data_IF_225467381378
#
_entry.id   IF_225467381378
#
_cell.length_a   1.000
_cell.length_b   1.000
_cell.length_c   1.000
_cell.angle_alpha   90.00
_cell.angle_beta   90.00
_cell.angle_gamma   90.00
#
_symmetry.space_group_name_H-M   'P 1'
#
loop_
_entity.id
_entity.type
_entity.pdbx_description
1 polymer ?
#
# COMPACT_ATOMS: atom_id res chain seq x y z
N UNK A 1 -17.09 51.74 9.67
CA UNK A 1 -15.78 51.91 9.69
C UNK A 1 -14.81 52.53 9.86
N UNK A 2 -14.43 53.83 9.60
CA UNK A 2 -15.19 55.13 10.69
C UNK A 2 -14.34 54.93 11.93
N UNK A 3 -12.88 54.93 11.71
CA UNK A 3 -13.06 56.43 12.52
C UNK A 3 -11.77 57.21 12.06
N UNK A 4 -12.00 58.66 11.75
CA UNK A 4 -11.94 59.85 12.32
C UNK A 4 -10.58 59.88 13.50
N UNK A 5 -10.13 60.99 13.12
CA UNK A 5 -9.38 61.97 14.33
C UNK A 5 -9.47 63.15 13.98
N UNK A 6 -9.38 63.94 14.67
CA UNK A 6 -9.60 65.66 14.42
C UNK A 6 -8.21 66.09 14.50
N UNK A 7 -8.35 67.93 13.55
CA UNK A 7 -7.56 68.68 14.29
C UNK A 7 -6.99 68.76 15.51
N UNK A 8 -5.78 69.22 15.69
CA UNK A 8 -5.41 70.52 16.49
C UNK A 8 -3.93 70.85 16.24
N UNK A 9 -3.06 72.03 16.34
CA UNK A 9 -3.09 73.38 16.40
C UNK A 9 -1.87 74.30 15.71
N UNK A 10 -2.14 75.07 15.45
CA UNK A 10 -1.37 76.58 15.74
C UNK A 10 0.00 76.11 15.71
N UNK A 11 1.06 76.04 15.29
CA UNK A 11 2.43 76.45 15.80
C UNK A 11 3.45 77.46 14.67
N UNK A 12 2.65 78.73 14.97
CA UNK A 12 3.32 79.56 15.29
C UNK A 12 4.53 80.30 14.62
N UNK A 13 5.07 80.84 13.53
CA UNK A 13 6.44 80.82 12.89
C UNK A 13 7.69 81.02 14.09
N UNK A 14 8.06 79.99 14.76
CA UNK A 14 9.55 79.92 15.62
C UNK A 14 10.53 80.49 14.28
N UNK A 15 10.83 81.82 14.66
CA UNK A 15 12.14 82.47 13.85
C UNK A 15 13.26 81.58 13.44
N UNK A 16 13.16 81.21 12.33
CA UNK A 16 14.11 80.20 11.53
C UNK A 16 15.33 81.03 11.67
N UNK A 17 15.76 80.80 12.69
CA UNK A 17 17.58 80.92 13.29
C UNK A 17 18.31 80.32 12.24
N UNK A 18 18.74 80.79 11.41
CA UNK A 18 19.90 80.35 10.31
C UNK A 18 21.03 79.47 11.49
N UNK A 19 21.02 78.96 12.12
CA UNK A 19 21.85 78.15 12.99
C UNK A 19 22.38 77.16 11.52
N UNK A 20 23.83 77.63 11.25
CA UNK A 20 24.44 76.96 10.52
C UNK A 20 24.82 75.72 10.74
N UNK A 21 24.21 74.76 9.68
CA UNK A 21 24.67 73.40 10.22
C UNK A 21 25.82 73.11 10.88
N UNK A 22 26.41 72.64 12.51
CA UNK A 22 27.44 72.45 12.87
C UNK A 22 28.24 71.70 11.92
N UNK A 23 29.54 71.73 11.39
CA UNK A 23 30.05 70.68 11.01
C UNK A 23 30.23 69.41 11.38
N UNK A 24 29.70 68.69 12.82
CA UNK A 24 29.41 67.89 13.58
C UNK A 24 28.61 67.31 13.47
N UNK A 25 26.94 67.83 13.69
CA UNK A 25 25.67 67.44 13.21
C UNK A 25 25.76 67.07 11.75
N UNK A 26 26.41 67.27 10.55
CA UNK A 26 27.10 66.85 9.09
C UNK A 26 27.48 65.52 9.75
N UNK A 27 28.46 65.54 10.25
CA UNK A 27 29.33 63.97 10.28
C UNK A 27 28.69 62.93 11.04
N UNK A 28 27.94 63.40 12.48
CA UNK A 28 26.93 62.56 12.91
C UNK A 28 25.73 61.82 11.50
N UNK A 29 24.92 62.51 10.75
CA UNK A 29 24.45 62.26 9.94
C UNK A 29 24.94 61.31 9.11
N UNK A 30 26.16 61.66 8.36
CA UNK A 30 26.74 61.00 7.67
C UNK A 30 27.39 59.48 8.19
N UNK A 31 27.43 59.50 9.45
CA UNK A 31 28.06 58.46 10.26
C UNK A 31 26.75 57.15 10.21
N UNK A 32 25.85 57.85 10.92
CA UNK A 32 24.66 57.06 11.17
C UNK A 32 24.34 56.47 10.04
N UNK A 33 23.85 57.07 8.50
CA UNK A 33 23.69 56.58 7.38
C UNK A 33 24.80 55.72 6.85
N UNK A 34 26.02 55.80 7.39
CA UNK A 34 26.76 55.06 6.70
C UNK A 34 26.81 53.05 7.47
N UNK A 35 26.38 53.47 8.84
CA UNK A 35 26.28 52.16 9.36
C UNK A 35 24.73 51.81 9.15
N UNK A 36 23.95 52.39 8.79
CA UNK A 36 22.79 51.52 8.01
C UNK A 36 22.72 51.25 6.72
N UNK A 37 23.50 51.38 6.22
CA UNK A 37 23.90 51.26 4.68
C UNK A 37 24.66 49.70 4.46
N UNK A 38 25.54 49.92 5.52
CA UNK A 38 26.27 48.76 5.61
C UNK A 38 25.01 47.57 6.06
N UNK A 39 24.40 48.01 7.45
CA UNK A 39 23.59 46.73 7.83
C UNK A 39 22.51 46.29 6.50
N UNK A 40 21.85 47.40 6.15
CA UNK A 40 21.14 46.96 4.67
C UNK A 40 21.76 46.24 3.94
N UNK A 41 23.16 46.96 3.56
CA UNK A 41 24.00 46.12 2.39
C UNK A 41 23.80 44.35 2.70
N UNK A 42 24.83 44.43 3.87
CA UNK A 42 24.81 42.66 4.68
C UNK A 42 23.44 42.18 4.25
N UNK A 43 21.97 42.95 4.79
CA UNK A 43 21.26 42.16 4.88
C UNK A 43 20.31 41.94 3.56
N UNK A 44 20.93 42.19 2.04
CA UNK A 44 20.50 42.18 0.96
C UNK A 44 21.80 41.29 0.44
N UNK A 45 23.32 41.02 0.93
CA UNK A 45 23.90 40.14 0.53
C UNK A 45 23.34 38.51 0.88
N UNK A 46 22.79 38.87 2.15
CA UNK A 46 22.51 36.95 2.89
C UNK A 46 21.68 36.79 2.46
N UNK A 47 20.46 37.69 1.80
CA UNK A 47 19.02 37.60 1.30
C UNK A 47 19.24 37.17 -0.05
N UNK A 48 19.91 37.39 -0.82
CA UNK A 48 20.27 37.24 -2.72
C UNK A 48 21.42 35.32 -2.45
N UNK A 49 22.54 35.45 -1.60
CA UNK A 49 22.64 34.23 -1.00
C UNK A 49 21.73 33.09 -0.84
N UNK A 50 21.18 33.50 0.05
CA UNK A 50 19.86 31.94 0.83
C UNK A 50 19.19 31.86 -0.84
N UNK A 51 18.60 33.13 -1.54
CA UNK A 51 17.52 32.71 -2.50
C UNK A 51 18.63 31.70 -3.85
N UNK A 52 19.43 31.88 -3.78
CA UNK A 52 20.23 31.38 -5.15
C UNK A 52 20.43 29.87 -4.28
N UNK A 53 21.00 29.64 -3.41
CA UNK A 53 21.07 28.74 -2.65
C UNK A 53 19.96 27.02 -2.93
N UNK A 54 18.71 28.38 -2.54
CA UNK A 54 17.20 27.71 -2.58
C UNK A 54 16.95 27.39 -4.11
N UNK A 55 17.46 28.20 -4.69
CA UNK A 55 17.03 27.86 -6.44
C UNK A 55 17.90 26.62 -6.65
N UNK A 56 18.80 26.56 -6.76
CA UNK A 56 20.05 26.03 -6.78
C UNK A 56 19.72 24.71 -6.28
N UNK A 57 19.26 24.69 -4.83
CA UNK A 57 18.60 23.55 -4.28
C UNK A 57 17.19 22.81 -4.62
N UNK A 58 16.32 23.51 -5.40
CA UNK A 58 15.31 23.04 -5.70
C UNK A 58 15.29 22.85 -7.53
N UNK A 59 16.40 22.98 -8.29
CA UNK A 59 16.49 22.85 -9.26
C UNK A 59 17.31 21.06 -9.15
N UNK A 60 17.93 21.36 -8.21
CA UNK A 60 18.90 19.61 -8.23
C UNK A 60 17.77 18.89 -7.75
N UNK A 61 16.85 19.13 -6.82
CA UNK A 61 15.95 18.32 -6.29
C UNK A 61 14.80 18.04 -7.62
N UNK A 62 14.50 18.81 -8.60
CA UNK A 62 13.84 18.47 -9.57
C UNK A 62 14.11 17.70 -10.64
N UNK A 63 15.60 17.90 -10.84
CA UNK A 63 16.48 16.63 -11.57
C UNK A 63 16.25 15.48 -11.04
N UNK A 64 16.75 15.24 -9.61
CA UNK A 64 16.34 14.08 -9.03
C UNK A 64 15.36 13.44 -8.97
N UNK A 65 14.30 14.31 -8.88
CA UNK A 65 12.59 13.71 -9.17
C UNK A 65 11.99 13.48 -10.43
N UNK A 66 12.49 14.12 -11.87
CA UNK A 66 12.73 13.57 -13.02
C UNK A 66 13.24 12.59 -13.47
N UNK A 67 14.97 12.39 -12.29
CA UNK A 67 15.51 10.93 -12.49
C UNK A 67 14.81 9.45 -12.42
N UNK A 68 14.31 9.89 -11.01
CA UNK A 68 13.45 8.78 -10.06
C UNK A 68 11.84 8.51 -10.81
N UNK A 69 11.25 9.52 -11.65
CA UNK A 69 10.26 8.87 -11.83
C UNK A 69 10.62 8.11 -13.73
N UNK A 70 11.51 8.43 -14.20
CA UNK A 70 11.95 7.60 -15.25
C UNK A 70 12.28 6.21 -14.84
N UNK A 71 13.03 6.16 -13.77
CA UNK A 71 13.69 4.80 -13.37
C UNK A 71 12.58 4.31 -12.51
N UNK A 72 11.12 4.75 -11.73
CA UNK A 72 10.56 3.84 -11.60
C UNK A 72 9.80 3.45 -12.71
N UNK A 73 9.66 4.09 -13.95
CA UNK A 73 8.74 3.38 -14.88
C UNK A 73 9.66 2.19 -15.14
N UNK A 74 11.28 2.40 -15.42
CA UNK A 74 11.55 1.15 -15.87
C UNK A 74 11.81 0.30 -14.96
N UNK A 75 11.79 0.06 -13.63
CA UNK A 75 11.86 -0.40 -12.32
C UNK A 75 10.80 -1.68 -12.20
N UNK A 76 9.30 -0.67 -12.60
CA UNK A 76 8.22 -0.94 -11.90
C UNK A 76 7.64 -2.37 -13.03
N UNK A 77 8.30 -2.25 -14.48
CA UNK A 77 8.33 -2.90 -15.61
C UNK A 77 9.03 -4.11 -15.36
N UNK A 78 10.02 -4.02 -14.70
CA UNK A 78 11.01 -5.53 -14.33
C UNK A 78 10.47 -6.66 -13.66
N UNK A 79 9.01 -6.31 -13.03
CA UNK A 79 8.07 -7.56 -12.80
C UNK A 79 7.55 -8.11 -14.12
N UNK A 80 6.98 -7.86 -15.30
CA UNK A 80 6.31 -8.15 -16.53
C UNK A 80 7.17 -9.30 -16.86
N UNK A 81 6.67 -10.95 -16.88
CA UNK A 81 7.43 -12.11 -17.72
C UNK A 81 6.74 -12.55 -18.56
N UNK A 82 5.37 -12.76 -18.58
CA UNK A 82 4.67 -13.10 -19.44
C UNK A 82 3.41 -12.15 -20.42
N UNK A 83 3.28 -12.38 -21.51
CA UNK A 83 2.13 -11.59 -22.33
C UNK A 83 1.09 -12.53 -22.98
N UNK A 84 -0.05 -12.01 -22.87
CA UNK A 84 -1.17 -12.88 -23.31
C UNK A 84 -0.93 -12.89 -24.66
N UNK A 85 -0.75 -13.78 -25.63
CA UNK A 85 -0.96 -14.06 -27.29
C UNK A 85 -2.41 -13.36 -27.72
N UNK A 86 -3.38 -13.07 -27.58
CA UNK A 86 -4.51 -12.78 -28.15
C UNK A 86 -5.36 -12.15 -26.64
N UNK A 87 -5.87 -11.10 -26.92
CA UNK A 87 -6.83 -10.60 -25.96
C UNK A 87 -7.86 -11.23 -25.22
N UNK A 88 -7.72 -11.74 -24.14
CA UNK A 88 -9.15 -12.10 -23.69
C UNK A 88 -8.81 -13.58 -23.93
N UNK A 89 -8.00 -14.23 -24.41
CA UNK A 89 -7.56 -15.77 -24.67
C UNK A 89 -7.48 -16.46 -23.72
N UNK A 90 -6.92 -15.69 -22.26
CA UNK A 90 -6.36 -16.25 -21.17
C UNK A 90 -5.22 -17.66 -21.50
N UNK A 91 -4.52 -17.29 -22.07
CA UNK A 91 -3.53 -17.83 -22.45
C UNK A 91 -2.34 -16.90 -22.36
N UNK A 92 -1.30 -17.40 -21.66
CA UNK A 92 -0.22 -16.08 -21.15
C UNK A 92 1.19 -17.32 -21.53
N UNK A 93 2.18 -16.69 -22.52
CA UNK A 93 3.21 -17.00 -22.96
C UNK A 93 4.42 -16.12 -21.77
N UNK A 94 5.24 -17.19 -21.55
CA UNK A 94 6.24 -16.78 -20.46
C UNK A 94 7.53 -16.22 -21.27
N UNK A 95 8.32 -14.63 -21.41
CA UNK A 95 9.62 -14.16 -22.35
C UNK A 95 10.19 -15.08 -21.39
N UNK A 96 11.17 -16.14 -21.89
CA UNK A 96 12.40 -16.97 -21.66
C UNK A 96 13.43 -15.50 -21.30
N UNK A 97 13.78 -14.65 -22.00
CA UNK A 97 14.65 -14.19 -22.30
C UNK A 97 15.01 -12.66 -21.09
N UNK A 98 13.63 -12.39 -20.62
CA UNK A 98 13.55 -11.40 -19.60
C UNK A 98 14.69 -12.39 -18.37
N UNK A 99 14.86 -13.74 -18.00
CA UNK A 99 15.39 -13.74 -16.78
C UNK A 99 17.36 -13.97 -17.13
N UNK A 100 17.96 -13.36 -15.96
CA UNK A 100 19.32 -12.88 -16.17
C UNK A 100 20.28 -14.32 -17.14
N UNK A 101 19.54 -15.79 -16.24
CA UNK A 101 20.20 -16.58 -16.40
C UNK A 101 19.37 -17.67 -15.91
N UNK A 102 18.45 -18.25 -16.70
CA UNK A 102 17.71 -19.35 -16.00
C UNK A 102 17.86 -20.87 -16.50
N UNK A 103 18.73 -20.55 -17.53
CA UNK A 103 19.39 -22.04 -17.79
C UNK A 103 21.06 -22.47 -17.35
N UNK A 104 21.39 -22.17 -16.09
CA UNK A 104 22.67 -22.08 -15.74
C UNK A 104 22.69 -23.62 -15.24
N UNK A 105 24.12 -24.01 -15.62
CA UNK A 105 24.23 -25.67 -15.94
C UNK A 105 24.48 -25.86 -14.06
N UNK A 106 24.99 -24.59 -13.31
CA UNK A 106 25.08 -25.24 -11.75
C UNK A 106 23.69 -24.80 -11.30
N UNK A 107 22.86 -25.48 -10.33
CA UNK A 107 21.88 -24.91 -9.77
C UNK A 107 21.91 -23.66 -9.10
N UNK A 108 22.92 -24.03 -8.32
CA UNK A 108 23.33 -22.56 -6.96
C UNK A 108 23.70 -21.28 -7.83
N UNK A 109 23.79 -21.00 -8.99
CA UNK A 109 23.90 -19.41 -10.14
C UNK A 109 23.23 -19.77 -10.77
N UNK A 110 21.78 -20.40 -10.95
CA UNK A 110 20.91 -20.51 -11.86
C UNK A 110 19.62 -18.90 -11.16
N UNK A 111 20.32 -17.69 -12.34
CA UNK A 111 19.16 -16.41 -11.40
C UNK A 111 18.35 -16.60 -12.61
N UNK A 112 17.05 -16.98 -11.86
CA UNK A 112 15.62 -16.28 -12.25
C UNK A 112 15.23 -14.57 -11.41
N UNK A 113 15.95 -14.08 -11.50
CA UNK A 113 15.76 -12.78 -11.70
C UNK A 113 15.56 -11.97 -12.48
N UNK A 114 15.50 -11.13 -13.33
CA UNK A 114 15.48 -9.78 -13.84
C UNK A 114 16.64 -8.95 -13.75
N UNK A 115 17.42 -8.96 -13.04
CA UNK A 115 18.34 -7.95 -12.55
C UNK A 115 19.31 -8.41 -12.62
N UNK A 116 20.24 -7.42 -12.49
CA UNK A 116 21.85 -7.05 -12.01
C UNK A 116 22.37 -5.77 -11.51
N UNK A 117 22.39 -6.25 -9.97
CA UNK A 117 23.14 -4.86 -9.15
C UNK A 117 24.24 -5.12 -8.54
N UNK A 118 25.31 -3.78 -9.23
CA UNK A 118 26.48 -4.06 -8.71
C UNK A 118 26.69 -2.69 -7.90
N UNK A 119 27.00 -3.13 -6.33
CA UNK A 119 27.19 -2.29 -5.59
C UNK A 119 28.85 -1.82 -6.11
N UNK A 120 28.95 -0.24 -6.19
CA UNK A 120 30.47 0.44 -6.14
C UNK A 120 30.78 0.44 -5.02
N UNK A 121 32.07 0.93 -5.35
CA UNK A 121 32.97 1.13 -3.35
C UNK A 121 32.80 2.77 -3.37
N UNK A 122 31.79 3.31 -3.80
CA UNK A 122 31.46 4.78 -2.96
C UNK A 122 30.16 4.74 -3.29
N UNK A 123 29.40 6.29 -3.70
CA UNK A 123 28.37 6.73 -3.65
C UNK A 123 27.37 5.87 -4.61
N UNK A 124 28.01 5.40 -5.95
CA UNK A 124 27.45 5.21 -6.99
C UNK A 124 27.24 3.57 -7.50
N UNK A 125 26.12 3.22 -7.52
CA UNK A 125 25.71 1.89 -7.79
C UNK A 125 25.26 1.83 -9.50
N UNK A 126 25.45 0.55 -9.73
CA UNK A 126 25.23 0.15 -11.24
C UNK A 126 23.57 -0.61 -11.26
N UNK A 127 22.74 -0.27 -11.69
CA UNK A 127 21.88 -1.42 -12.19
C UNK A 127 21.54 -1.78 -13.26
N UNK A 128 21.53 -2.52 -13.52
CA UNK A 128 20.88 -3.46 -14.66
C UNK A 128 20.05 -4.42 -15.10
N UNK A 129 18.79 -4.28 -15.73
CA UNK A 129 17.58 -5.44 -15.65
C UNK A 129 17.30 -5.57 -16.91
N UNK A 130 16.51 -6.26 -17.35
CA UNK A 130 15.75 -6.70 -18.22
C UNK A 130 14.09 -6.27 -18.11
N UNK A 131 13.57 -5.91 -19.19
CA UNK A 131 12.14 -5.46 -19.01
C UNK A 131 11.14 -6.25 -20.40
N UNK A 132 10.23 -5.92 -20.51
CA UNK A 132 9.18 -6.42 -20.95
C UNK A 132 8.20 -5.03 -21.56
N UNK A 133 8.53 -5.16 -22.68
CA UNK A 133 7.61 -3.36 -23.57
C UNK A 133 6.60 -4.01 -24.10
N UNK A 134 5.35 -3.34 -23.70
CA UNK A 134 3.66 -3.31 -24.03
C UNK A 134 3.47 -2.09 -25.06
N UNK A 135 2.44 -2.07 -25.84
CA UNK A 135 2.10 -1.09 -26.74
C UNK A 135 0.79 -0.72 -25.99
N UNK A 136 0.23 0.26 -25.72
CA UNK A 136 -1.11 0.96 -25.27
C UNK A 136 -2.25 0.20 -24.95
N UNK A 137 -2.04 -1.37 -26.26
CA UNK A 137 -3.60 -2.11 -26.22
C UNK A 137 -2.91 -2.91 -25.13
N UNK A 138 -1.48 -3.24 -25.18
CA UNK A 138 -1.52 -4.40 -23.14
C UNK A 138 -0.28 -5.47 -24.28
N UNK A 139 -0.62 -5.19 -25.67
CA UNK A 139 0.38 -6.51 -26.23
C UNK A 139 1.71 -6.55 -26.02
N UNK A 140 2.37 -7.80 -26.29
CA UNK A 140 3.73 -7.52 -26.11
C UNK A 140 4.77 -6.99 -27.68
N UNK A 141 5.69 -6.29 -27.16
CA UNK A 141 6.35 -5.44 -28.42
C UNK A 141 7.71 -5.71 -28.62
N UNK A 142 8.45 -5.47 -27.24
CA UNK A 142 10.07 -6.11 -27.42
C UNK A 142 10.32 -6.47 -25.74
N UNK A 143 11.43 -7.26 -25.91
CA UNK A 143 12.57 -7.67 -24.73
C UNK A 143 13.35 -6.21 -24.79
N UNK A 144 13.65 -5.89 -23.73
CA UNK A 144 14.52 -4.86 -23.62
C UNK A 144 15.63 -4.44 -22.27
N UNK A 145 17.13 -4.64 -22.82
CA UNK A 145 17.90 -4.23 -21.70
C UNK A 145 18.39 -3.09 -21.11
N UNK A 146 17.92 -2.84 -19.86
CA UNK A 146 18.38 -1.05 -19.53
C UNK A 146 18.52 -1.17 -18.58
N UNK A 147 20.31 0.19 -18.83
CA UNK A 147 21.40 -0.08 -17.35
C UNK A 147 21.59 1.40 -17.21
N UNK A 148 21.19 1.17 -15.71
CA UNK A 148 21.36 2.84 -15.25
C UNK A 148 22.89 2.72 -14.22
N UNK A 149 23.46 3.79 -14.70
CA UNK A 149 24.97 4.02 -13.91
C UNK A 149 25.50 5.36 -14.08
N UNK A 150 26.32 5.93 -12.99
CA UNK A 150 27.43 7.24 -13.02
C UNK A 150 28.53 7.07 -13.93
N UNK A 151 28.82 8.04 -14.56
CA UNK A 151 30.26 8.02 -14.83
C UNK A 151 30.60 9.36 -15.08
N UNK A 152 31.23 10.13 -14.45
CA UNK A 152 32.25 11.53 -14.56
C UNK A 152 30.79 12.02 -14.06
N UNK A 153 30.32 11.97 -12.76
CA UNK A 153 29.20 12.16 -12.13
C UNK A 153 28.06 13.13 -13.04
N UNK A 154 27.91 12.00 -14.16
CA UNK A 154 26.28 12.21 -14.99
C UNK A 154 25.77 10.92 -14.56
N UNK A 155 24.83 10.96 -14.39
CA UNK A 155 23.84 9.60 -14.74
C UNK A 155 23.11 9.30 -15.90
N UNK A 156 23.91 8.17 -16.58
CA UNK A 156 23.31 7.87 -17.62
C UNK A 156 22.01 6.81 -17.60
N UNK A 157 21.11 6.68 -18.38
CA UNK A 157 20.23 5.64 -18.86
C UNK A 157 20.74 4.82 -20.46
N UNK A 158 20.99 3.67 -20.06
CA UNK A 158 21.29 2.86 -21.63
C UNK A 158 19.95 1.91 -21.61
N UNK A 159 20.07 1.95 -23.18
CA UNK A 159 18.92 1.04 -23.66
C UNK A 159 18.93 0.43 -24.89
N UNK A 160 18.79 -0.96 -24.90
CA UNK A 160 19.39 -1.52 -26.05
C UNK A 160 17.86 -2.27 -26.16
N UNK A 161 17.20 -2.99 -27.43
CA UNK A 161 16.19 -3.80 -27.66
C UNK A 161 17.25 -5.41 -27.87
N UNK A 162 16.93 -6.67 -26.71
CA UNK A 162 16.99 -7.72 -27.38
C UNK A 162 16.40 -8.73 -28.20
N UNK A 163 15.35 -8.45 -27.76
CA UNK A 163 14.00 -9.25 -28.49
C UNK A 163 12.94 -7.92 -29.33
N UNK A 164 12.37 -8.61 -30.57
CA UNK A 164 11.37 -7.66 -30.98
C UNK A 164 9.85 -8.85 -31.03
N UNK A 165 8.89 -8.16 -31.17
CA UNK A 165 7.35 -9.28 -31.82
C UNK A 165 7.74 -8.73 -33.34
N UNK A 166 7.40 -10.01 -34.30
CA UNK A 166 7.37 -9.77 -35.19
C UNK A 166 6.30 -8.90 -36.07
N UNK A 167 6.75 -7.55 -36.85
CA UNK A 167 6.47 -6.36 -37.47
C UNK A 167 5.95 -5.01 -36.42
N UNK A 168 7.16 -4.97 -34.73
CA UNK A 168 6.83 -4.32 -34.42
C UNK A 168 8.07 -3.33 -34.94
N UNK A 169 7.60 -2.25 -34.91
CA UNK A 169 8.27 -0.50 -35.36
C UNK A 169 9.67 -0.17 -34.67
N UNK A 170 10.47 -0.20 -34.76
CA UNK A 170 11.68 0.78 -34.48
C UNK A 170 11.19 1.62 -33.36
N UNK A 171 12.13 1.37 -32.05
CA UNK A 171 11.88 2.07 -31.29
C UNK A 171 13.28 3.04 -31.23
N UNK A 172 13.56 4.58 -31.53
CA UNK A 172 14.56 5.19 -31.32
C UNK A 172 15.14 4.97 -30.19
N UNK A 173 14.46 4.96 -29.22
CA UNK A 173 14.43 5.49 -27.73
C UNK A 173 15.42 4.12 -26.94
N UNK A 174 15.36 3.05 -27.77
CA UNK A 174 15.57 1.59 -27.48
C UNK A 174 16.02 0.44 -28.67
N UNK A 175 17.28 0.71 -29.28
CA UNK A 175 17.75 0.74 -30.51
C UNK A 175 17.54 -1.00 -30.51
N UNK A 176 17.94 -1.13 -31.57
CA UNK A 176 18.08 -2.70 -31.82
C UNK A 176 20.41 -2.99 -32.33
N UNK A 177 20.50 -2.42 -32.55
CA UNK A 177 22.17 -1.91 -32.61
C UNK A 177 22.45 -0.98 -31.67
N UNK A 178 23.18 -1.68 -30.98
CA UNK A 178 24.06 -0.93 -29.98
C UNK A 178 23.51 -0.42 -28.51
N UNK A 179 24.15 0.26 -27.39
CA UNK A 179 23.49 0.42 -26.02
C UNK A 179 23.24 2.20 -26.64
N UNK A 180 21.99 2.59 -26.67
CA UNK A 180 21.70 3.71 -26.84
C UNK A 180 21.78 4.82 -25.39
N UNK A 181 22.69 5.28 -24.80
CA UNK A 181 23.15 5.73 -23.76
C UNK A 181 22.40 7.73 -23.82
N UNK A 182 22.14 7.78 -22.94
CA UNK A 182 21.67 8.67 -22.60
C UNK A 182 21.35 9.28 -21.18
N UNK A 183 22.27 11.08 -21.36
CA UNK A 183 22.60 11.57 -19.92
C UNK A 183 21.34 11.74 -19.64
N UNK A 184 21.21 11.49 -18.42
CA UNK A 184 19.80 12.25 -17.35
C UNK A 184 20.16 13.21 -16.43
N UNK A 185 20.89 12.65 -15.60
CA UNK A 185 21.54 13.82 -14.96
C UNK A 185 22.48 14.18 -14.29
N UNK A 186 23.10 15.76 -14.44
CA UNK A 186 24.66 15.84 -14.01
C UNK A 186 24.73 16.05 -12.66
N UNK A 187 26.07 16.08 -11.98
CA UNK A 187 26.67 16.77 -11.14
C UNK A 187 26.05 15.73 -9.84
N UNK A 188 26.26 14.27 -10.09
CA UNK A 188 25.37 13.43 -9.39
C UNK A 188 26.45 13.36 -7.63
N UNK A 189 25.87 13.12 -6.78
CA UNK A 189 26.83 12.84 -5.28
C UNK A 189 26.82 11.80 -4.99
N UNK A 190 24.61 11.88 -5.51
CA UNK A 190 24.73 9.92 -4.68
C UNK A 190 23.68 9.27 -5.68
N UNK A 191 23.55 7.81 -6.19
CA UNK A 191 23.18 7.07 -6.84
C UNK A 191 23.44 5.96 -5.95
N UNK A 192 22.08 5.24 -5.32
CA UNK A 192 22.20 4.10 -4.28
C UNK A 192 21.11 3.16 -4.55
N UNK A 193 21.29 2.04 -4.73
CA UNK A 193 20.17 1.00 -5.27
C UNK A 193 20.60 -0.17 -4.02
N UNK A 194 19.22 0.05 -2.82
CA UNK A 194 19.19 -1.11 -1.64
C UNK A 194 18.17 -1.79 -2.26
N UNK A 195 18.36 -3.07 -2.59
CA UNK A 195 17.12 -4.35 -3.06
C UNK A 195 16.58 -4.88 -1.31
N UNK A 196 15.60 -4.99 -1.34
CA UNK A 196 14.70 -5.57 -0.34
C UNK A 196 13.94 -6.44 -0.67
N UNK A 197 13.94 -7.89 0.06
CA UNK A 197 12.93 -8.84 0.31
C UNK A 197 11.13 -8.25 1.27
N UNK A 198 10.09 -8.95 0.99
CA UNK A 198 8.71 -8.81 1.42
C UNK A 198 9.62 -9.46 3.20
N UNK A 199 8.94 -8.94 3.98
CA UNK A 199 9.56 -9.74 5.73
C UNK A 199 8.89 -11.13 6.17
N UNK A 200 7.89 -11.40 4.50
CA UNK A 200 7.51 -12.81 4.36
C UNK A 200 8.14 -13.49 3.03
N UNK A 201 8.71 -14.35 3.28
CA UNK A 201 9.73 -15.17 1.61
C UNK A 201 8.56 -15.85 1.06
N UNK A 202 7.81 -16.42 2.19
CA UNK A 202 6.90 -17.98 1.43
C UNK A 202 5.92 -17.30 1.00
N UNK A 203 5.95 -17.68 -0.61
CA UNK A 203 4.92 -16.71 -1.20
C UNK A 203 4.29 -17.81 -1.92
N UNK A 204 3.62 -18.39 -1.73
CA UNK A 204 2.67 -19.17 -2.10
C UNK A 204 1.06 -18.52 -1.45
N UNK A 205 0.14 -18.18 -1.59
CA UNK A 205 -0.97 -17.47 -0.69
C UNK A 205 -0.28 -16.32 0.37
N UNK A 206 -1.27 -15.35 0.78
CA UNK A 206 -0.85 -14.65 1.78
C UNK A 206 -1.39 -15.64 3.29
N UNK A 207 -0.83 -15.99 3.57
CA UNK A 207 -0.88 -17.30 4.63
C UNK A 207 -2.66 -16.93 5.00
N UNK A 208 -2.99 -18.01 4.53
CA UNK A 208 -4.39 -18.52 4.88
C UNK A 208 -4.11 -19.07 6.74
N UNK A 209 -4.75 -18.18 7.29
CA UNK A 209 -4.73 -17.91 8.66
C UNK A 209 -6.06 -19.00 9.16
N UNK A 210 -7.05 -18.90 8.26
CA UNK A 210 -8.60 -19.48 8.31
C UNK A 210 -8.60 -19.62 6.65
N UNK A 211 -9.75 -20.96 6.60
CA UNK A 211 -9.05 -22.32 6.97
C UNK A 211 -7.54 -22.47 7.10
N UNK A 212 -7.22 -23.72 7.76
CA UNK A 212 -5.93 -23.37 8.04
C UNK A 212 -5.77 -24.86 6.94
N UNK A 213 -6.08 -24.84 5.89
CA UNK A 213 -5.81 -25.72 4.80
C UNK A 213 -5.68 -24.75 3.51
N UNK A 214 -5.04 -24.99 2.98
CA UNK A 214 -4.97 -24.13 1.65
C UNK A 214 -5.63 -24.59 0.66
N UNK A 215 -5.91 -26.32 0.73
CA UNK A 215 -6.63 -26.86 -0.33
C UNK A 215 -8.26 -26.49 -0.20
N UNK A 216 -9.10 -26.29 0.95
CA UNK A 216 -10.16 -26.55 1.88
C UNK A 216 -10.41 -25.33 1.98
N UNK A 217 -11.60 -24.71 1.31
CA UNK A 217 -12.21 -23.77 1.90
C UNK A 217 -13.56 -23.88 2.88
N UNK A 218 -13.79 -24.84 3.38
CA UNK A 218 -14.66 -25.52 4.31
C UNK A 218 -14.52 -25.18 5.03
N UNK A 219 -15.57 -24.87 6.25
CA UNK A 219 -15.79 -24.09 7.04
C UNK A 219 -16.67 -24.95 8.21
N UNK A 220 -16.56 -24.59 9.42
CA UNK A 220 -18.13 -24.66 10.89
C UNK A 220 -18.17 -23.52 11.34
N UNK A 221 -19.50 -23.48 11.56
CA UNK A 221 -20.10 -22.38 12.40
C UNK A 221 -20.60 -22.86 13.50
N UNK A 222 -19.55 -22.35 14.64
CA UNK A 222 -20.18 -23.03 16.22
C UNK A 222 -21.70 -21.93 17.09
N UNK A 223 -22.15 -22.46 17.11
CA UNK A 223 -23.25 -21.40 17.97
C UNK A 223 -23.05 -21.23 19.42
N UNK A 224 -22.23 -20.20 20.09
CA UNK A 224 -22.03 -19.76 21.20
C UNK A 224 -24.04 -20.02 21.99
N UNK A 225 -24.28 -20.52 23.72
CA UNK A 225 -25.33 -20.92 23.79
C UNK A 225 -24.78 -20.75 25.40
N UNK A 226 -25.68 -19.25 25.89
CA UNK A 226 -25.84 -18.85 27.61
C UNK A 226 -26.90 -19.24 27.99
N UNK A 227 -27.84 -19.45 27.37
CA UNK A 227 -29.45 -19.71 27.25
C UNK A 227 -30.44 -18.56 28.33
N UNK A 228 -29.36 -17.18 28.02
CA UNK A 228 -30.27 -15.77 28.62
C UNK A 228 -30.49 -14.73 27.70
N UNK A 229 -29.01 -14.31 27.05
CA UNK A 229 -28.58 -13.31 26.24
C UNK A 229 -28.20 -13.80 25.08
N UNK A 230 -27.67 -14.96 24.84
CA UNK A 230 -26.90 -15.65 23.45
C UNK A 230 -27.71 -16.86 23.22
N UNK A 231 -28.47 -16.75 22.28
CA UNK A 231 -29.34 -17.79 21.69
C UNK A 231 -28.56 -18.86 20.67
N UNK A 232 -29.00 -20.03 20.57
CA UNK A 232 -28.71 -20.77 19.28
C UNK A 232 -29.44 -20.62 18.03
N UNK A 233 -28.33 -20.76 17.58
CA UNK A 233 -29.21 -20.66 15.60
C UNK A 233 -28.83 -22.36 15.25
N UNK A 234 -29.66 -22.14 13.92
CA UNK A 234 -29.94 -23.57 13.14
C UNK A 234 -28.78 -23.16 12.16
N UNK A 235 -27.96 -24.34 11.68
CA UNK A 235 -26.43 -23.83 11.23
C UNK A 235 -27.03 -25.69 10.00
N UNK A 236 -26.76 -25.05 8.93
CA UNK A 236 -26.68 -25.82 8.21
C UNK A 236 -26.13 -25.97 6.86
N UNK A 237 -24.69 -27.28 6.31
CA UNK A 237 -24.44 -28.19 7.71
C UNK A 237 -24.14 -28.27 8.41
N UNK A 238 -24.06 -28.77 9.52
CA UNK A 238 -24.10 -28.89 11.24
C UNK A 238 -22.64 -28.96 11.05
N UNK A 239 -22.26 -30.06 10.53
CA UNK A 239 -20.34 -30.21 10.60
C UNK A 239 -19.67 -29.04 9.37
N UNK A 240 -19.96 -28.09 8.79
CA UNK A 240 -19.62 -27.58 8.56
C UNK A 240 -19.21 -28.09 6.49
N UNK A 241 -18.74 -27.18 6.03
CA UNK A 241 -19.31 -26.91 4.46
C UNK A 241 -18.38 -25.81 3.57
N UNK A 242 -18.22 -25.71 2.21
CA UNK A 242 -17.78 -24.80 1.32
C UNK A 242 -19.62 -23.71 1.71
N UNK A 243 -20.29 -24.00 2.46
CA UNK A 243 -21.31 -22.99 1.91
C UNK A 243 -21.98 -23.26 3.20
N UNK A 244 -22.20 -22.33 4.49
CA UNK A 244 -22.90 -22.70 5.96
C UNK A 244 -24.24 -21.66 5.63
N UNK A 245 -25.14 -22.34 5.94
CA UNK A 245 -26.92 -21.72 6.14
C UNK A 245 -27.12 -21.51 7.58
N UNK A 246 -27.51 -20.28 7.80
CA UNK A 246 -27.79 -20.03 8.69
C UNK A 246 -29.57 -19.39 9.18
N UNK A 247 -29.73 -19.55 9.84
CA UNK A 247 -31.32 -19.44 10.42
C UNK A 247 -31.76 -19.41 11.88
N UNK A 248 -33.23 -18.77 11.95
CA UNK A 248 -33.67 -19.14 13.62
C UNK A 248 -33.01 -18.36 14.28
N UNK A 249 -33.05 -16.99 13.71
CA UNK A 249 -32.29 -15.71 14.76
C UNK A 249 -33.15 -15.38 15.53
N UNK A 250 -32.83 -14.58 16.91
CA UNK A 250 -33.95 -14.47 17.70
C UNK A 250 -33.74 -12.66 17.17
N UNK A 251 -35.13 -12.49 17.74
CA UNK A 251 -35.55 -11.51 17.56
C UNK A 251 -36.08 -10.93 19.11
N UNK A 252 -35.68 -8.96 19.24
CA UNK A 252 -35.90 -8.63 20.25
C UNK A 252 -37.06 -7.21 20.24
N UNK A 253 -37.65 -7.98 19.26
CA UNK A 253 -39.47 -7.70 19.44
C UNK A 253 -40.67 -8.28 19.67
N UNK A 254 -41.19 -7.73 20.66
CA UNK A 254 -42.26 -8.69 20.90
C UNK A 254 -43.33 -8.56 20.44
N UNK A 255 -43.94 -9.80 19.84
CA UNK A 255 -44.78 -9.30 18.97
C UNK A 255 -46.57 -9.55 19.48
N UNK A 256 -46.50 -9.91 21.00
CA UNK A 256 -47.79 -9.63 21.77
C UNK A 256 -47.43 -8.57 22.06
N UNK A 257 -46.59 -7.59 22.86
CA UNK A 257 -46.55 -6.24 23.16
C UNK A 257 -46.29 -5.22 21.98
N UNK A 258 -45.83 -5.73 21.30
CA UNK A 258 -45.50 -4.40 19.69
C UNK A 258 -44.67 -3.61 20.04
N UNK A 259 -43.29 -4.39 21.11
CA UNK A 259 -42.77 -3.27 21.52
C UNK A 259 -40.97 -3.79 21.43
N UNK A 260 -40.00 -3.33 21.90
CA UNK A 260 -38.72 -4.11 21.90
C UNK A 260 -38.47 -4.20 23.16
N UNK A 261 -38.22 -5.31 23.26
CA UNK A 261 -37.33 -6.21 24.66
C UNK A 261 -35.69 -5.38 25.04
N UNK A 262 -35.92 -5.14 26.23
CA UNK A 262 -34.54 -4.11 26.70
C UNK A 262 -33.72 -5.57 26.99
N UNK A 263 -33.66 -6.68 27.14
CA UNK A 263 -33.03 -7.99 27.60
C UNK A 263 -31.85 -8.05 26.15
N UNK A 264 -32.00 -7.36 25.03
CA UNK A 264 -30.86 -7.58 23.85
C UNK A 264 -30.28 -8.54 23.29
N UNK A 265 -31.45 -9.61 22.96
CA UNK A 265 -30.76 -10.88 22.94
C UNK A 265 -30.19 -10.87 21.73
N UNK A 266 -29.51 -11.74 21.61
CA UNK A 266 -28.08 -12.25 20.07
C UNK A 266 -28.00 -13.43 19.86
N UNK A 267 -27.54 -13.28 18.57
CA UNK A 267 -26.91 -14.74 18.00
C UNK A 267 -25.46 -14.87 17.85
N UNK A 268 -24.59 -15.67 18.48
CA UNK A 268 -23.42 -15.46 17.89
C UNK A 268 -22.93 -16.85 17.64
N UNK A 269 -21.85 -16.95 16.57
CA UNK A 269 -21.13 -18.49 16.42
C UNK A 269 -19.93 -17.83 15.85
N UNK A 270 -19.36 -18.86 16.24
CA UNK A 270 -17.77 -19.04 15.77
C UNK A 270 -16.64 -20.06 14.89
N UNK A 271 -16.12 -19.26 14.09
CA UNK A 271 -15.59 -19.95 12.95
C UNK A 271 -14.61 -21.31 13.46
N UNK A 272 -14.76 -22.41 12.89
CA UNK A 272 -13.98 -23.66 13.16
C UNK A 272 -13.73 -24.28 11.92
N UNK A 273 -13.03 -25.11 12.13
CA UNK A 273 -12.51 -26.09 11.17
C UNK A 273 -14.17 -27.27 11.13
N UNK A 274 -14.36 -27.85 9.54
CA UNK A 274 -15.12 -28.76 9.21
C UNK A 274 -15.15 -29.83 10.17
N UNK A 275 -13.86 -30.65 10.31
CA UNK A 275 -13.74 -31.93 10.89
C UNK A 275 -14.24 -32.49 12.23
N UNK A 276 -14.29 -31.33 13.38
CA UNK A 276 -14.25 -31.59 14.58
C UNK A 276 -15.92 -31.25 15.14
N UNK A 277 -16.27 -32.74 15.73
CA UNK A 277 -18.42 -32.53 15.89
C UNK A 277 -18.38 -32.69 17.00
N UNK A 278 -17.79 -32.71 18.39
CA UNK A 278 -17.44 -33.10 19.48
C UNK A 278 -17.02 -31.98 20.16
N UNK A 279 -17.38 -31.01 21.01
CA UNK A 279 -16.90 -30.56 21.62
C UNK A 279 -17.86 -29.08 22.58
N UNK A 280 -17.70 -27.82 22.72
CA UNK A 280 -18.10 -26.57 23.05
C UNK A 280 -17.60 -25.39 22.06
N UNK A 281 -17.87 -24.47 21.73
CA UNK A 281 -17.47 -23.48 20.64
C UNK A 281 -16.08 -22.96 21.05
N UNK A 282 -15.87 -22.60 22.55
CA UNK A 282 -14.68 -22.42 23.15
C UNK A 282 -13.23 -23.09 22.70
N UNK A 283 -13.57 -24.15 22.59
CA UNK A 283 -12.20 -25.77 22.64
C UNK A 283 -12.60 -25.83 21.36
N UNK A 284 -13.54 -25.24 20.21
CA UNK A 284 -13.06 -26.03 18.96
C UNK A 284 -13.20 -24.57 17.61
N UNK A 285 -13.47 -23.55 17.95
CA UNK A 285 -12.92 -22.77 17.66
C UNK A 285 -11.27 -22.32 17.16
N UNK A 286 -11.35 -21.98 15.80
CA UNK A 286 -10.09 -21.82 15.31
C UNK A 286 -9.33 -20.40 15.50
N UNK A 287 -8.24 -20.70 16.57
CA UNK A 287 -7.52 -19.44 17.57
C UNK A 287 -6.19 -18.95 16.11
N UNK A 288 -6.78 -17.94 15.93
CA UNK A 288 -5.53 -17.30 14.98
C UNK A 288 -4.66 -16.44 15.80
N UNK A 289 -3.11 -16.60 15.59
CA UNK A 289 -2.78 -15.32 16.51
C UNK A 289 -2.26 -14.18 14.97
N UNK A 290 -1.94 -12.99 15.62
CA UNK A 290 -2.09 -11.88 15.04
C UNK A 290 -0.92 -11.00 15.18
N UNK A 291 -0.37 -10.69 14.31
CA UNK A 291 1.55 -9.98 15.16
C UNK A 291 1.02 -8.35 15.28
N UNK A 292 1.43 -7.77 15.82
CA UNK A 292 1.32 -6.23 15.39
C UNK A 292 1.54 -5.68 14.11
N UNK A 293 1.44 -4.46 13.74
CA UNK A 293 1.73 -3.42 12.67
C UNK A 293 1.50 -4.69 11.16
N UNK A 294 0.69 -5.44 11.32
CA UNK A 294 0.77 -6.63 9.99
C UNK A 294 -0.80 -5.88 9.36
N UNK A 295 -1.22 -5.85 8.24
CA UNK A 295 -2.56 -5.89 7.89
C UNK A 295 -3.00 -7.66 7.25
N UNK A 296 -4.35 -7.64 7.85
CA UNK A 296 -4.79 -8.78 7.60
C UNK A 296 -6.14 -8.52 6.83
N UNK A 297 -6.72 -9.38 6.31
CA UNK A 297 -8.27 -9.39 5.49
C UNK A 297 -8.95 -10.52 5.72
N UNK A 298 -9.98 -10.21 6.56
CA UNK A 298 -11.52 -11.61 6.11
C UNK A 298 -12.06 -11.29 5.34
N UNK A 299 -12.68 -12.10 4.60
CA UNK A 299 -13.11 -12.54 3.24
C UNK A 299 -14.07 -13.71 3.56
N UNK A 300 -15.15 -13.11 2.83
CA UNK A 300 -16.62 -14.27 2.68
C UNK A 300 -17.36 -13.46 1.58
N UNK A 301 -17.96 -14.90 0.90
CA UNK A 301 -19.02 -14.18 -0.06
C UNK A 301 -20.75 -14.43 0.83
N UNK A 302 -21.62 -13.71 -0.06
CA UNK A 302 -22.59 -14.11 0.81
C UNK A 302 -22.90 -14.31 -0.59
N UNK A 303 -23.71 -15.36 -1.29
CA UNK A 303 -24.69 -16.11 -2.15
C UNK A 303 -25.83 -16.10 -2.20
N UNK A 304 -26.28 -15.70 -3.33
CA UNK A 304 -27.29 -15.29 -3.83
C UNK A 304 -28.91 -15.75 -2.72
N UNK A 305 -29.70 -15.11 -2.16
CA UNK A 305 -31.20 -15.74 -1.50
C UNK A 305 -32.13 -15.69 -2.30
N UNK A 306 -32.97 -16.62 -2.05
CA UNK A 306 -34.07 -16.48 -2.87
C UNK A 306 -34.79 -15.55 -2.96
N UNK A 307 -35.70 -14.56 -3.77
CA UNK A 307 -35.88 -13.01 -4.20
C UNK A 307 -37.57 -13.27 -3.03
N UNK A 308 -38.01 -14.46 -2.00
CA UNK A 308 -38.47 -14.26 -0.96
C UNK A 308 -37.91 -14.39 0.34
N UNK A 309 -36.78 -14.24 0.74
CA UNK A 309 -36.42 -14.79 1.95
C UNK A 309 -36.38 -13.40 2.72
N UNK A 310 -37.11 -13.45 3.72
CA UNK A 310 -37.20 -12.51 4.89
C UNK A 310 -35.62 -11.76 5.38
N UNK A 311 -34.72 -11.62 5.14
CA UNK A 311 -33.69 -11.42 5.55
C UNK A 311 -33.17 -10.02 4.60
N UNK A 312 -34.06 -9.99 3.88
CA UNK A 312 -33.95 -8.51 2.86
C UNK A 312 -35.19 -7.92 3.62
N UNK A 313 -35.73 -8.21 4.44
CA UNK A 313 -36.37 -6.75 5.81
C UNK A 313 -35.81 -6.34 6.38
N UNK A 314 -34.11 -6.44 6.65
CA UNK A 314 -33.04 -5.90 7.01
C UNK A 314 -33.18 -3.95 7.26
N UNK A 315 -33.01 -3.85 8.34
CA UNK A 315 -33.24 -2.54 8.61
C UNK A 315 -31.83 -1.68 8.94
N UNK A 316 -31.06 -1.16 8.52
CA UNK A 316 -29.86 -0.62 8.92
C UNK A 316 -30.06 0.48 9.65
N UNK A 317 -29.20 0.39 10.94
CA UNK A 317 -29.20 0.70 12.20
C UNK A 317 -30.31 0.63 13.31
N UNK A 318 -30.91 -0.24 12.91
CA UNK A 318 -32.16 -1.35 14.02
C UNK A 318 -31.25 -2.88 14.23
N UNK A 319 -31.29 -3.43 13.24
CA UNK A 319 -30.76 -4.39 12.94
C UNK A 319 -28.94 -4.41 13.15
N UNK A 320 -28.58 -5.61 13.21
CA UNK A 320 -27.22 -5.72 13.42
C UNK A 320 -26.29 -7.21 13.15
N UNK A 321 -25.71 -7.28 12.23
CA UNK A 321 -24.91 -7.93 11.39
C UNK A 321 -23.73 -7.54 11.49
N UNK A 322 -22.58 -8.40 12.60
CA UNK A 322 -21.11 -8.07 12.38
C UNK A 322 -20.41 -9.05 12.39
N UNK A 323 -19.10 -8.67 11.92
CA UNK A 323 -17.83 -10.21 11.80
C UNK A 323 -16.77 -9.32 12.87
N UNK A 324 -15.90 -10.22 13.84
CA UNK A 324 -15.23 -9.80 14.91
C UNK A 324 -14.00 -10.58 15.02
N UNK A 325 -13.36 -10.53 15.82
CA UNK A 325 -12.71 -11.40 16.94
C UNK A 325 -12.96 -11.20 18.30
N UNK A 326 -12.89 -12.63 18.67
CA UNK A 326 -13.10 -12.53 20.35
C UNK A 326 -12.04 -13.36 20.70
N UNK A 327 -11.91 -13.02 22.24
CA UNK A 327 -11.05 -14.66 22.84
C UNK A 327 -12.07 -15.61 22.82
N UNK A 328 -11.16 -16.69 23.57
CA UNK A 328 -11.64 -18.03 23.92
C UNK A 328 -12.79 -17.89 24.98
N UNK A 329 -13.14 -16.84 25.67
CA UNK A 329 -13.78 -16.47 26.71
C UNK A 329 -14.96 -15.68 26.14
N UNK A 330 -14.40 -15.42 24.59
CA UNK A 330 -15.88 -14.44 24.15
C UNK A 330 -15.75 -13.39 24.08
N UNK A 331 -14.94 -12.42 24.96
CA UNK A 331 -14.88 -11.21 25.25
C UNK A 331 -14.84 -10.49 23.70
N UNK A 332 -14.79 -9.31 23.15
CA UNK A 332 -14.47 -8.24 22.63
C UNK A 332 -13.36 -8.13 22.80
N UNK A 333 -11.90 -8.21 21.77
CA UNK A 333 -10.53 -8.01 21.47
C UNK A 333 -10.72 -6.22 21.32
N UNK A 334 -10.02 -5.57 22.45
CA UNK A 334 -9.89 -3.81 22.93
C UNK A 334 -9.62 -3.51 21.65
N UNK A 335 -9.61 -2.38 21.47
CA UNK A 335 -9.40 -1.54 20.30
C UNK A 335 -9.12 -2.22 19.11
N UNK A 336 -10.40 -3.30 18.39
CA UNK A 336 -10.61 -3.79 17.45
C UNK A 336 -12.08 -3.96 17.59
N UNK A 337 -13.11 -3.11 16.43
CA UNK A 337 -14.12 -2.95 16.07
C UNK A 337 -14.38 -4.07 15.33
N UNK A 338 -15.91 -4.53 15.26
CA UNK A 338 -16.30 -5.70 14.56
C UNK A 338 -16.59 -5.10 13.55
N UNK A 339 -17.06 -5.59 11.85
CA UNK A 339 -16.83 -5.16 10.90
C UNK A 339 -18.69 -5.11 10.55
N UNK A 340 -19.28 -4.50 10.16
CA UNK A 340 -20.92 -4.43 9.78
C UNK A 340 -20.76 -4.60 8.57
N UNK A 341 -21.98 -5.75 8.40
CA UNK A 341 -22.24 -6.38 6.66
C UNK A 341 -23.60 -5.63 6.65
N UNK A 342 -24.33 -6.00 5.50
CA UNK A 342 -25.47 -6.56 5.19
C UNK A 342 -25.97 -7.33 4.78
N UNK A 343 -27.04 -7.65 4.40
CA UNK A 343 -27.25 -8.80 3.78
C UNK A 343 -27.67 -8.58 2.23
N UNK A 344 -27.53 -9.20 1.12
CA UNK A 344 -27.29 -9.11 -0.27
C UNK A 344 -29.11 -8.59 -0.48
N UNK A 345 -29.06 -7.31 -1.44
CA UNK A 345 -30.28 -7.05 -1.70
C UNK A 345 -30.53 -6.69 -3.18
N UNK A 346 -30.13 -7.14 -3.98
CA UNK A 346 -30.25 -8.06 -5.46
C UNK A 346 -30.07 -9.24 -5.76
N UNK A 347 -31.03 -9.21 -6.63
CA UNK A 347 -31.67 -10.55 -7.36
C UNK A 347 -30.44 -11.04 -7.94
N UNK A 348 -29.82 -10.05 -8.64
CA UNK A 348 -28.79 -10.25 -9.64
C UNK A 348 -27.78 -10.17 -9.58
N UNK A 349 -27.07 -10.12 -8.47
CA UNK A 349 -25.34 -10.06 -8.88
C UNK A 349 -25.03 -11.24 -8.14
N UNK A 350 -24.31 -11.74 -8.91
CA UNK A 350 -23.36 -12.95 -8.05
C UNK A 350 -23.10 -13.03 -7.50
N UNK A 351 -23.03 -13.42 -5.99
CA UNK A 351 -22.28 -13.50 -4.59
C UNK A 351 -21.27 -12.38 -4.38
N UNK A 352 -22.04 -11.48 -3.42
CA UNK A 352 -21.87 -10.57 -3.08
C UNK A 352 -20.34 -10.84 -2.10
N UNK A 353 -19.05 -10.61 -2.42
CA UNK A 353 -18.28 -10.83 -1.03
C UNK A 353 -17.90 -9.23 -0.84
N UNK A 354 -17.91 -9.90 0.69
CA UNK A 354 -17.64 -9.11 1.87
C UNK A 354 -15.82 -9.00 2.57
N UNK A 355 -14.91 -8.05 1.99
CA UNK A 355 -13.62 -7.48 2.55
C UNK A 355 -13.39 -6.79 3.65
N UNK A 356 -12.98 -7.36 4.32
CA UNK A 356 -12.32 -6.22 5.82
C UNK A 356 -11.32 -6.30 5.92
N UNK A 357 -10.71 -5.56 6.13
CA UNK A 357 -8.83 -5.08 6.26
C UNK A 357 -8.58 -4.53 7.77
N UNK A 358 -7.72 -5.31 8.46
CA UNK A 358 -7.62 -4.65 9.89
C UNK A 358 -5.97 -4.80 10.36
N UNK A 359 -5.25 -4.16 11.08
CA UNK A 359 -4.15 -4.47 11.66
C UNK A 359 -4.37 -4.34 13.55
N UNK A 360 -3.50 -4.95 14.18
CA UNK A 360 -3.68 -4.73 15.58
C UNK A 360 -2.58 -4.11 15.94
N UNK A 361 -2.25 -3.66 17.37
CA UNK A 361 -1.13 -2.63 17.81
C UNK A 361 -0.19 -3.73 18.49
N UNK A 362 -1.12 -4.74 19.11
CA UNK A 362 -0.23 -5.78 20.03
C UNK A 362 -0.51 -6.96 19.50
N UNK A 363 0.28 -8.24 19.72
CA UNK A 363 0.16 -9.15 19.26
C UNK A 363 -0.95 -9.96 20.22
N UNK A 364 -1.96 -10.40 19.04
CA UNK A 364 -3.42 -10.99 19.92
C UNK A 364 -3.62 -12.44 19.45
N UNK A 365 -4.17 -13.43 20.46
CA UNK A 365 -4.71 -14.95 19.51
C UNK A 365 -6.77 -14.36 20.03
N UNK A 366 -6.98 -14.59 18.95
CA UNK A 366 -8.49 -14.74 18.72
C UNK A 366 -9.25 -15.35 17.70
N UNK A 367 -10.30 -15.81 18.02
CA UNK A 367 -11.10 -16.62 17.26
C UNK A 367 -12.12 -15.05 16.06
N UNK A 368 -12.63 -16.19 14.78
CA UNK A 368 -13.36 -15.75 14.41
C UNK A 368 -14.86 -15.39 14.65
N UNK A 369 -15.75 -14.21 15.18
CA UNK A 369 -17.18 -14.55 15.38
C UNK A 369 -18.05 -13.49 14.67
N UNK A 370 -19.12 -14.20 14.35
CA UNK A 370 -20.47 -13.35 13.53
C UNK A 370 -21.44 -13.43 14.93
N UNK A 371 -21.51 -12.04 14.91
CA UNK A 371 -22.90 -11.49 15.92
C UNK A 371 -23.71 -11.25 14.91
N UNK A 372 -25.38 -11.36 15.71
CA UNK A 372 -26.51 -11.04 15.25
C UNK A 372 -27.61 -10.51 15.80
N UNK A 373 -27.62 -9.37 15.81
CA UNK A 373 -28.79 -9.02 16.53
C UNK A 373 -30.37 -8.52 16.24
N UNK A 374 -31.44 -8.83 15.64
CA UNK A 374 -32.46 -8.78 15.11
C UNK A 374 -33.56 -7.83 15.87
N UNK A 375 -34.06 -7.00 15.60
CA UNK A 375 -35.35 -6.11 16.23
C UNK A 375 -36.77 -6.08 15.06
N UNK A 376 -35.97 -6.25 13.84
CA UNK A 376 -37.02 -6.44 13.10
C UNK A 376 -38.20 -7.91 12.91
N UNK A 377 -39.53 -7.99 13.20
CA UNK A 377 -39.98 -9.28 13.45
C UNK A 377 -39.93 -10.09 11.83
N UNK A 378 -39.67 -9.18 10.85
CA UNK A 378 -39.08 -10.42 9.91
C UNK A 378 -38.11 -10.80 9.71
N UNK A 379 -37.41 -9.95 9.72
CA UNK A 379 -35.62 -10.11 9.49
C UNK A 379 -35.06 -11.41 10.00
N UNK A 380 -35.28 -11.53 11.12
CA UNK A 380 -35.38 -12.79 12.23
C UNK A 380 -35.53 -14.18 11.29
N UNK A 381 -36.84 -14.17 11.09
CA UNK A 381 -37.27 -15.65 9.88
C UNK A 381 -36.45 -15.67 9.26
N UNK A 382 -35.22 -14.92 8.46
CA UNK A 382 -34.82 -15.54 7.36
C UNK A 382 -33.41 -15.91 7.49
N UNK A 383 -32.80 -16.14 6.47
CA UNK A 383 -31.98 -16.88 6.09
C UNK A 383 -30.44 -16.14 5.40
N UNK A 384 -29.24 -16.90 6.16
CA UNK A 384 -28.17 -15.73 5.30
C UNK A 384 -27.59 -16.95 4.79
N UNK A 385 -26.36 -16.90 4.04
CA UNK A 385 -25.65 -18.03 3.56
C UNK A 385 -24.03 -17.28 3.66
N UNK A 386 -23.47 -18.23 4.31
CA UNK A 386 -21.75 -17.37 4.12
C UNK A 386 -21.11 -18.58 3.63
N UNK A 387 -19.75 -17.96 2.51
CA UNK A 387 -18.99 -19.40 1.69
C UNK A 387 -17.99 -18.68 2.04
N UNK A 388 -16.96 -19.67 1.47
CA UNK A 388 -15.54 -19.29 0.93
C UNK A 388 -14.94 -18.44 2.34
N UNK A 389 -15.10 -18.31 3.77
CA UNK A 389 -15.07 -17.90 4.76
C UNK A 389 -13.17 -18.04 4.58
N UNK A 390 -12.46 -17.08 4.69
CA UNK A 390 -11.28 -16.81 5.12
C UNK A 390 -10.27 -15.67 5.61
N UNK A 391 -9.71 -16.11 6.47
CA UNK A 391 -8.84 -14.82 6.61
C UNK A 391 -7.33 -15.04 6.57
N UNK A 392 -6.61 -14.08 6.07
CA UNK A 392 -5.37 -14.48 5.34
C UNK A 392 -4.66 -13.10 5.65
N UNK A 393 -3.29 -13.32 6.48
CA UNK A 393 -2.45 -11.76 6.25
C UNK A 393 -2.15 -11.79 4.84
N UNK A 394 -2.41 -10.48 4.64
CA UNK A 394 -2.00 -9.14 3.19
C UNK A 394 -0.59 -8.99 3.65
N UNK A 395 -0.18 -9.48 2.05
CA UNK A 395 1.14 -8.96 2.36
C UNK A 395 0.93 -7.03 2.46
N UNK A 396 1.43 -7.22 3.45
CA UNK A 396 2.04 -5.72 3.50
C UNK A 396 3.40 -5.11 2.86
N UNK A 397 3.24 -4.11 2.50
CA UNK A 397 4.18 -3.64 1.18
C UNK A 397 5.37 -3.42 2.01
N UNK A 398 5.82 -3.51 3.68
CA UNK A 398 6.92 -3.60 4.44
C UNK A 398 7.99 -4.14 4.16
N UNK A 399 8.54 -3.59 3.36
CA UNK A 399 10.05 -3.81 2.93
C UNK A 399 10.87 -3.85 4.43
N UNK A 400 11.71 -4.77 4.38
CA UNK A 400 12.97 -4.22 5.15
C UNK A 400 14.46 -4.07 4.37
N UNK A 401 14.42 -2.76 3.68
CA UNK A 401 15.65 -2.44 3.34
C UNK A 401 16.87 -2.11 4.21
N UNK A 402 17.77 -2.96 4.02
CA UNK A 402 19.12 -3.24 4.82
C UNK A 402 20.37 -2.75 3.73
N UNK A 403 20.69 -1.60 3.98
CA UNK A 403 21.87 -0.94 3.31
C UNK A 403 23.09 -2.21 3.03
N UNK A 404 23.76 -3.07 3.74
CA UNK A 404 24.32 -4.07 3.50
C UNK A 404 23.91 -5.28 3.27
N UNK A 405 22.71 -5.36 2.74
CA UNK A 405 22.03 -7.08 2.23
C UNK A 405 22.64 -7.14 0.48
N UNK A 406 23.61 -7.90 0.18
CA UNK A 406 23.82 -8.00 -0.92
C UNK A 406 23.37 -9.14 -1.26
N UNK A 407 22.03 -9.47 -2.18
CA UNK A 407 21.20 -11.00 -2.54
C UNK A 407 22.25 -11.99 -3.64
N UNK A 408 22.04 -13.22 -2.45
CA UNK A 408 22.64 -14.18 -3.16
C UNK A 408 22.09 -14.76 -4.26
N UNK A 409 22.57 -14.78 -5.38
CA UNK A 409 21.90 -15.58 -6.84
C UNK A 409 20.72 -15.86 -6.08
N UNK A 410 20.16 -17.27 -5.62
CA UNK A 410 19.46 -17.67 -5.27
C UNK A 410 17.82 -17.13 -4.75
N UNK A 411 18.56 -15.95 -3.85
CA UNK A 411 17.94 -14.69 -3.27
C UNK A 411 17.64 -13.87 -4.03
N UNK A 412 17.81 -13.53 -5.25
CA UNK A 412 17.59 -12.28 -6.14
C UNK A 412 15.83 -12.16 -6.94
N UNK A 413 15.38 -13.81 -7.03
CA UNK A 413 14.25 -14.06 -7.10
C UNK A 413 12.91 -13.66 -6.01
N UNK A 414 13.81 -13.19 -4.96
CA UNK A 414 12.72 -13.00 -4.22
C UNK A 414 12.46 -11.31 -3.46
N UNK A 415 13.42 -10.81 -4.71
CA UNK A 415 13.24 -8.60 -4.30
C UNK A 415 11.89 -8.51 -4.45
N UNK A 416 11.37 -7.92 -4.20
CA UNK A 416 9.90 -7.52 -4.08
C UNK A 416 10.05 -5.93 -4.26
N UNK A 417 11.18 -5.09 -3.87
CA UNK A 417 11.45 -3.78 -4.19
C UNK A 417 12.93 -3.26 -4.39
N UNK A 418 13.32 -2.09 -4.19
CA UNK A 418 14.22 -1.17 -4.77
C UNK A 418 14.24 0.19 -3.44
N UNK A 419 14.96 0.77 -3.09
CA UNK A 419 15.11 1.56 -1.99
C UNK A 419 16.04 2.43 -3.16
N UNK A 420 16.01 3.87 -3.64
CA UNK A 420 16.65 4.12 -4.34
C UNK A 420 16.91 5.64 -3.80
N UNK A 421 18.38 6.03 -3.49
CA UNK A 421 18.76 7.22 -2.62
C UNK A 421 20.09 7.55 -4.14
N UNK A 422 18.99 9.34 -4.70
CA UNK A 422 19.30 9.94 -5.46
C UNK A 422 19.71 11.70 -4.89
N UNK A 423 21.15 11.61 -5.13
CA UNK A 423 21.47 13.15 -4.89
C UNK A 423 22.09 13.84 -5.61
N UNK A 424 22.30 15.17 -5.98
CA UNK A 424 22.50 15.76 -7.07
C UNK A 424 23.07 17.30 -6.43
N UNK A 425 24.70 17.45 -6.49
CA UNK A 425 25.09 18.21 -5.97
C UNK A 425 25.63 19.64 -7.03
N UNK A 426 24.91 20.60 -6.81
CA UNK A 426 25.08 21.80 -7.96
C UNK A 426 25.76 22.77 -6.89
N UNK A 427 26.79 23.22 -7.39
CA UNK A 427 27.64 24.07 -6.83
C UNK A 427 27.79 24.56 -5.24
N UNK A 428 27.74 22.98 -5.03
CA UNK A 428 28.39 22.83 -3.30
C UNK A 428 26.79 23.09 -2.24
N UNK A 429 25.53 22.95 -3.17
CA UNK A 429 24.48 22.70 -2.45
C UNK A 429 23.64 21.65 -3.19
N UNK A 430 23.55 20.60 -2.10
CA UNK A 430 22.99 19.49 -2.13
C UNK A 430 21.47 19.17 -2.62
N UNK A 431 21.03 18.84 -3.42
CA UNK A 431 18.93 18.66 -3.70
C UNK A 431 19.16 16.61 -3.64
N UNK A 432 18.27 16.26 -3.47
CA UNK A 432 18.11 14.45 -3.61
C UNK A 432 16.66 14.44 -3.23
N UNK A 433 16.41 13.12 -3.84
CA UNK A 433 14.82 12.28 -3.23
C UNK A 433 15.42 10.75 -2.81
N UNK A 434 14.31 10.16 -2.00
CA UNK A 434 14.77 9.00 -2.09
C UNK A 434 12.83 8.34 -2.10
N UNK A 435 13.64 7.33 -2.86
CA UNK A 435 11.79 6.36 -3.36
C UNK A 435 12.24 4.63 -3.18
N UNK A 436 10.87 4.19 -2.63
CA UNK A 436 10.51 2.88 -2.75
C UNK A 436 9.90 2.63 -4.36
N UNK A 437 10.63 1.23 -4.62
CA UNK A 437 10.02 1.03 -6.24
C UNK A 437 9.48 -0.20 -5.67
N UNK A 438 8.32 -0.64 -5.93
CA UNK A 438 7.84 -2.15 -5.79
C UNK A 438 8.05 -3.00 -6.89
N UNK A 439 8.16 -4.04 -7.32
CA UNK A 439 8.69 -5.02 -8.05
C UNK A 439 7.92 -6.15 -7.50
N UNK A 440 6.49 -6.27 -7.74
CA UNK A 440 5.56 -7.85 -7.53
C UNK A 440 6.26 -9.16 -7.77
N UNK A 441 6.51 -9.02 -9.03
CA UNK A 441 6.47 -10.14 -9.96
C UNK A 441 8.08 -10.61 -10.20
N UNK A 442 9.06 -10.26 -9.43
CA UNK A 442 10.29 -10.49 -9.68
C UNK A 442 10.61 -12.07 -9.85
N UNK A 443 11.32 -13.19 -10.86
CA UNK A 443 11.64 -14.33 -10.85
C UNK A 443 10.52 -15.05 -10.08
N UNK A 444 9.23 -14.85 -9.97
CA UNK A 444 7.98 -16.07 -10.49
C UNK A 444 7.71 -16.25 -11.65
N UNK A 445 7.82 -17.38 -12.66
CA UNK A 445 6.85 -17.50 -13.57
C UNK A 445 5.46 -17.60 -12.82
N UNK A 446 4.82 -17.44 -13.80
CA UNK A 446 3.66 -17.97 -13.22
C UNK A 446 3.77 -19.83 -13.26
N UNK A 447 4.16 -20.29 -12.49
CA UNK A 447 3.94 -21.83 -12.48
C UNK A 447 2.99 -22.43 -12.14
#
# INVERSE_FOLDING_TARGET
MSMMFCSVGDLCPKCRRKAGFTLVELLVYMAILGVVVLVAGQALTDSTRVRVRTQNMLASSQNAENAASLLKEDIAQMGAKEYETDKYSGSFNVVRGVFMDPDNADVDQVDKSSYSLHQGSGEFDSLYFRRIRYDDDGKYVALEAVSWYVRDGVLYRSCKRLESASGAAADESCPDDGDLEVAIAKDMARFKVVPAKPKLLNSSTGKVLFPPSETSSDFRLLSRYDGSKILRLNLAPEEGGSIVKISGFTSNFDDENDSYSTENKMNQVYAAEANSSAGNWSSLCSEMTFAPGIEYEISFKQPLMTGTDYSQSFIPGKDHLSVGLRTKSGEKIAGIDDFLFLPPNDENSAAIIRNFRFSVNNEIKACLAFTFVFFSPLAEKGTLNIANLTVKKIQDVNYEFDPSYVPDVLDKKNIRAFFVDLRINKHGEQGGSKYVFATPSNGAAAE
#
